data_IF_516067506193
#
_entry.id   IF_516067506193
#
_cell.length_a   1.000
_cell.length_b   1.000
_cell.length_c   1.000
_cell.angle_alpha   90.00
_cell.angle_beta   90.00
_cell.angle_gamma   90.00
#
_symmetry.space_group_name_H-M   'P 1'
#
loop_
_entity.id
_entity.type
_entity.pdbx_description
1 polymer ?
#
# COMPACT_ATOMS: atom_id res chain seq x y z
N UNK A 1 -9.20 1.74 -1.35
CA UNK A 1 -8.30 1.90 -2.35
C UNK A 1 -8.44 3.16 -4.10
N UNK A 2 -9.01 2.68 -4.59
CA UNK A 2 -9.13 3.58 -5.90
C UNK A 2 -9.84 4.88 -5.56
N UNK A 3 -10.45 5.53 -4.09
CA UNK A 3 -10.23 6.95 -3.93
C UNK A 3 -9.06 7.87 -3.64
N UNK A 4 -8.29 6.92 -2.81
CA UNK A 4 -6.57 7.43 -2.92
C UNK A 4 -5.78 6.87 -3.87
N UNK A 5 -6.24 6.01 -5.09
CA UNK A 5 -5.51 5.97 -6.31
C UNK A 5 -5.77 6.96 -7.39
N UNK A 6 -6.83 7.55 -7.35
CA UNK A 6 -7.52 8.94 -8.14
C UNK A 6 -7.14 10.03 -7.75
N UNK A 7 -7.09 10.28 -6.38
CA UNK A 7 -6.47 11.45 -5.95
C UNK A 7 -4.84 11.38 -6.23
N UNK A 8 -4.23 10.46 -5.80
CA UNK A 8 -2.64 9.95 -5.55
C UNK A 8 -2.25 10.06 -6.81
N UNK A 9 -2.89 9.73 -7.84
CA UNK A 9 -2.12 9.98 -9.69
C UNK A 9 -3.07 11.27 -10.19
N UNK A 10 -3.99 12.20 -9.53
CA UNK A 10 -4.19 12.97 -10.13
C UNK A 10 -5.29 12.84 -11.22
N UNK A 11 -6.30 11.99 -11.03
CA UNK A 11 -6.84 11.29 -12.19
C UNK A 11 -7.91 12.30 -12.29
N UNK A 12 -8.54 12.89 -11.23
CA UNK A 12 -9.42 13.86 -11.78
C UNK A 12 -9.19 15.40 -12.40
N UNK A 13 -7.71 15.68 -13.13
CA UNK A 13 -7.35 16.72 -13.92
C UNK A 13 -6.96 15.74 -15.17
N UNK A 14 -6.72 14.51 -15.32
CA UNK A 14 -6.31 13.95 -16.06
C UNK A 14 -7.49 13.27 -17.24
N UNK A 15 -8.18 13.12 -16.63
CA UNK A 15 -9.96 13.06 -17.12
C UNK A 15 -10.48 13.94 -17.32
N UNK A 16 -10.23 14.89 -16.59
CA UNK A 16 -11.02 16.76 -16.17
C UNK A 16 -12.58 16.47 -15.89
N UNK A 17 -12.61 14.75 -15.22
CA UNK A 17 -13.78 14.70 -14.07
C UNK A 17 -13.67 14.17 -12.98
N UNK A 18 -14.52 14.56 -12.29
CA UNK A 18 -14.00 13.59 -10.60
C UNK A 18 -14.62 12.77 -10.76
N UNK A 19 -14.12 11.82 -9.42
CA UNK A 19 -14.38 10.26 -9.32
C UNK A 19 -15.72 9.65 -9.39
N UNK A 20 -16.61 10.78 -8.74
CA UNK A 20 -18.12 10.47 -9.02
C UNK A 20 -18.91 10.22 -10.22
N UNK A 21 -18.13 10.86 -11.20
CA UNK A 21 -18.87 11.05 -13.08
C UNK A 21 -17.77 9.89 -13.32
N UNK A 22 -16.72 9.83 -13.05
CA UNK A 22 -15.92 8.85 -13.47
C UNK A 22 -16.41 7.02 -13.46
N UNK A 23 -17.14 7.38 -12.33
CA UNK A 23 -18.19 6.43 -11.90
C UNK A 23 -19.19 5.65 -12.13
N UNK A 24 -20.01 6.78 -12.90
CA UNK A 24 -21.19 6.66 -13.80
C UNK A 24 -21.18 5.69 -14.94
N UNK A 25 -19.80 5.88 -15.54
CA UNK A 25 -19.11 5.17 -17.41
C UNK A 25 -18.36 4.89 -16.68
N UNK A 26 -17.45 4.35 -16.16
CA UNK A 26 -15.85 4.05 -15.97
C UNK A 26 -15.14 3.58 -17.39
N UNK A 27 -15.75 2.61 -18.03
CA UNK A 27 -15.34 1.59 -19.23
C UNK A 27 -15.21 2.78 -20.40
N UNK A 28 -16.25 4.17 -20.44
CA UNK A 28 -15.56 4.80 -21.59
C UNK A 28 -14.53 5.61 -21.32
N UNK A 29 -13.82 5.59 -20.53
CA UNK A 29 -12.58 6.30 -19.83
C UNK A 29 -11.52 5.48 -20.14
N UNK A 30 -11.37 4.34 -19.80
CA UNK A 30 -10.60 2.97 -19.76
C UNK A 30 -10.31 2.13 -21.15
N UNK A 31 -11.00 2.28 -21.84
CA UNK A 31 -11.12 1.55 -22.88
C UNK A 31 -10.53 1.74 -24.26
N UNK A 32 -9.71 3.07 -23.80
CA UNK A 32 -8.84 3.81 -25.25
C UNK A 32 -7.69 4.21 -24.79
N UNK A 33 -7.42 4.45 -23.33
CA UNK A 33 -6.07 4.67 -22.63
C UNK A 33 -5.35 3.46 -22.57
N UNK A 34 -3.89 3.02 -22.41
CA UNK A 34 -3.07 2.95 -21.95
C UNK A 34 -2.97 2.18 -20.20
N UNK A 35 -3.74 3.06 -19.38
CA UNK A 35 -3.65 2.69 -18.40
C UNK A 35 -4.57 2.17 -17.48
N UNK A 36 -5.42 1.68 -17.90
CA UNK A 36 -6.71 0.70 -17.52
C UNK A 36 -6.12 0.32 -16.18
N UNK A 37 -5.28 -0.12 -15.80
CA UNK A 37 -4.29 -0.89 -15.14
C UNK A 37 -4.55 -0.66 -13.37
N UNK A 38 -4.80 1.07 -13.59
CA UNK A 38 -4.81 1.92 -11.76
C UNK A 38 -6.65 1.81 -11.70
N UNK A 39 -7.28 1.67 -12.96
CA UNK A 39 -8.27 2.05 -12.62
C UNK A 39 -9.63 0.91 -12.11
N UNK A 40 -9.24 0.15 -12.35
CA UNK A 40 -10.01 -1.04 -12.59
C UNK A 40 -9.22 -2.59 -12.01
N UNK A 41 -9.63 -3.24 -10.41
CA UNK A 41 -8.87 -3.84 -9.97
C UNK A 41 -7.24 -4.02 -10.09
N UNK A 42 -7.02 -3.01 -9.37
CA UNK A 42 -5.30 -2.87 -9.54
C UNK A 42 -4.61 -3.58 -8.86
N UNK A 43 -5.13 -4.16 -7.47
CA UNK A 43 -4.73 -5.22 -6.61
C UNK A 43 -4.60 -6.55 -7.53
N UNK A 44 -5.70 -7.27 -8.11
CA UNK A 44 -5.71 -8.10 -9.18
C UNK A 44 -4.50 -7.90 -10.15
N UNK A 45 -3.83 -7.02 -10.79
CA UNK A 45 -2.80 -6.49 -11.63
C UNK A 45 -1.81 -6.65 -10.80
N UNK A 46 -1.50 -6.43 -10.09
CA UNK A 46 -0.45 -6.66 -9.52
C UNK A 46 0.29 -7.92 -8.96
N UNK A 47 -1.19 -8.83 -8.54
CA UNK A 47 -1.16 -10.51 -8.51
C UNK A 47 -0.91 -11.42 -10.10
N UNK A 48 -0.88 -10.49 -11.27
CA UNK A 48 -0.95 -10.83 -12.46
C UNK A 48 -2.08 -11.06 -12.67
N UNK A 49 -3.25 -10.85 -12.45
CA UNK A 49 -4.79 -11.09 -12.57
C UNK A 49 -4.89 -10.01 -13.77
N UNK A 50 -5.93 -10.72 -14.55
CA UNK A 50 -6.07 -9.70 -15.58
C UNK A 50 -7.70 -8.53 -15.24
N UNK A 51 -7.58 -7.28 -14.60
CA UNK A 51 -8.46 -6.56 -14.26
C UNK A 51 -10.23 -6.44 -15.04
N UNK A 52 -9.71 -7.41 -16.00
CA UNK A 52 -11.73 -8.03 -16.50
C UNK A 52 -12.05 -9.03 -16.21
N UNK A 53 -11.24 -10.24 -15.61
CA UNK A 53 -11.68 -11.21 -15.22
C UNK A 53 -12.78 -11.40 -14.44
N UNK A 54 -13.66 -12.09 -14.15
CA UNK A 54 -14.60 -12.33 -13.56
C UNK A 54 -14.13 -12.88 -12.16
N UNK A 55 -15.08 -12.53 -10.57
CA UNK A 55 -14.92 -12.91 -9.61
C UNK A 55 -14.96 -13.75 -9.13
N UNK A 56 -16.02 -14.74 -9.85
CA UNK A 56 -16.50 -16.26 -9.47
C UNK A 56 -16.08 -17.25 -10.73
N UNK A 57 -14.91 -16.45 -11.35
CA UNK A 57 -14.42 -17.14 -12.58
C UNK A 57 -13.34 -18.27 -12.32
N UNK A 58 -13.16 -19.52 -13.02
CA UNK A 58 -12.05 -20.77 -12.90
C UNK A 58 -10.59 -19.61 -12.89
N UNK A 59 -10.43 -18.84 -13.65
CA UNK A 59 -9.47 -18.31 -13.94
C UNK A 59 -9.14 -17.33 -12.41
N UNK A 60 -10.13 -16.93 -11.50
CA UNK A 60 -9.56 -15.90 -10.53
C UNK A 60 -9.78 -16.75 -9.25
N UNK A 61 -10.35 -18.08 -9.28
CA UNK A 61 -10.25 -18.86 -8.04
C UNK A 61 -8.99 -19.91 -8.13
N UNK A 62 -8.47 -20.26 -9.53
CA UNK A 62 -7.11 -20.39 -9.75
C UNK A 62 -5.96 -19.63 -8.89
N UNK A 63 -5.90 -18.70 -9.47
CA UNK A 63 -4.83 -17.18 -9.00
C UNK A 63 -4.93 -17.44 -7.58
N UNK A 64 -6.26 -16.80 -6.99
CA UNK A 64 -6.28 -16.80 -5.83
C UNK A 64 -5.96 -17.63 -4.89
N UNK A 65 -5.86 -18.96 -5.15
CA UNK A 65 -5.40 -20.09 -4.67
C UNK A 65 -3.82 -20.14 -4.72
N UNK A 66 -3.29 -19.76 -5.88
CA UNK A 66 -1.95 -20.23 -6.21
C UNK A 66 -1.08 -18.83 -5.37
N UNK A 67 -1.96 -17.63 -5.12
CA UNK A 67 -1.21 -16.33 -4.25
C UNK A 67 -1.36 -16.70 -2.66
N UNK A 68 -2.89 -17.61 -2.07
CA UNK A 68 -3.03 -18.44 -0.86
C UNK A 68 -1.71 -19.25 -0.49
N UNK A 69 -0.92 -20.50 -1.72
CA UNK A 69 0.01 -20.88 -1.50
C UNK A 69 1.29 -20.49 -1.50
N UNK A 70 1.56 -19.62 -2.37
CA UNK A 70 2.81 -19.01 -2.59
C UNK A 70 3.30 -17.98 -1.19
N UNK A 71 2.09 -17.16 -0.63
CA UNK A 71 2.77 -16.71 0.39
C UNK A 71 2.49 -16.59 1.56
N UNK A 72 3.36 -16.93 2.32
CA UNK A 72 3.20 -17.25 3.86
C UNK A 72 1.99 -16.30 4.46
N UNK A 73 2.05 -15.09 4.11
CA UNK A 73 1.18 -14.22 5.07
C UNK A 73 1.24 -12.68 3.31
N UNK A 74 -0.72 -12.89 3.40
CA UNK A 74 -0.74 -11.49 2.73
C UNK A 74 -1.01 -10.19 3.91
N UNK A 75 -0.15 -9.12 4.41
CA UNK A 75 -0.83 -8.34 5.10
C UNK A 75 -1.43 -6.81 4.53
N UNK A 76 -2.42 -6.40 5.36
CA UNK A 76 -3.48 -5.61 5.69
C UNK A 76 -2.50 -4.33 5.72
N UNK A 77 -2.70 -3.34 4.61
CA UNK A 77 -2.25 -1.83 5.09
C UNK A 77 -3.02 -1.13 6.05
N UNK A 78 -4.66 -1.37 6.27
CA UNK A 78 -4.93 -0.41 7.47
C UNK A 78 -5.16 -1.49 8.51
N UNK A 79 -4.36 -2.72 8.62
CA UNK A 79 -3.87 -3.15 9.70
C UNK A 79 -2.63 -3.77 10.02
N UNK A 80 -1.36 -2.80 9.55
CA UNK A 80 -0.20 -3.18 9.30
C UNK A 80 0.85 -3.21 10.61
N UNK A 81 0.03 -3.08 11.88
CA UNK A 81 0.42 -3.06 13.46
C UNK A 81 0.52 -4.86 13.79
N UNK A 82 -0.89 -5.10 13.35
CA UNK A 82 -1.24 -6.32 13.04
C UNK A 82 -0.50 -7.47 12.01
N UNK A 83 -0.21 -6.62 11.02
CA UNK A 83 0.62 -7.70 10.17
C UNK A 83 2.03 -7.74 10.13
N UNK A 84 2.57 -6.95 10.91
CA UNK A 84 4.03 -6.81 11.46
C UNK A 84 4.12 -7.57 12.57
N UNK A 85 3.10 -8.00 13.41
CA UNK A 85 2.98 -9.01 14.44
C UNK A 85 3.19 -10.34 14.11
N UNK A 86 2.29 -10.67 12.88
CA UNK A 86 2.10 -12.03 12.16
C UNK A 86 3.48 -11.99 11.58
N UNK A 87 3.68 -11.28 10.59
CA UNK A 87 5.25 -11.19 10.33
C UNK A 87 6.15 -11.58 10.73
N UNK A 88 6.69 -10.95 12.11
CA UNK A 88 7.34 -11.06 13.15
C UNK A 88 7.73 -12.96 13.46
N UNK A 89 6.40 -13.36 13.83
CA UNK A 89 6.02 -14.37 14.24
C UNK A 89 6.29 -15.50 12.65
N UNK A 90 6.07 -15.46 11.98
CA UNK A 90 6.50 -16.02 10.69
C UNK A 90 8.15 -16.55 10.47
N UNK A 91 8.42 -15.44 10.38
CA UNK A 91 9.84 -15.26 10.16
C UNK A 91 10.74 -15.34 11.68
N UNK A 92 10.01 -15.64 12.70
CA UNK A 92 11.17 -15.64 13.98
C UNK A 92 11.94 -14.12 14.21
N UNK A 93 11.51 -13.53 13.54
CA UNK A 93 12.33 -11.90 13.97
C UNK A 93 12.05 -11.39 15.55
N UNK A 94 13.10 -10.90 15.56
CA UNK A 94 13.33 -9.98 16.88
C UNK A 94 11.88 -8.79 16.51
N UNK A 95 11.66 -7.91 17.79
CA UNK A 95 10.82 -6.85 18.02
C UNK A 95 11.52 -5.52 16.98
N UNK A 96 13.18 -5.68 16.68
CA UNK A 96 13.93 -4.26 16.72
C UNK A 96 13.60 -4.21 14.68
N UNK A 97 13.32 -5.80 14.50
CA UNK A 97 13.38 -6.23 13.03
C UNK A 97 12.01 -6.09 12.25
N UNK A 98 10.97 -5.30 13.10
CA UNK A 98 9.82 -4.82 12.61
C UNK A 98 9.12 -3.90 13.22
N UNK A 99 10.44 -2.89 13.96
CA UNK A 99 9.88 -1.75 13.90
C UNK A 99 9.92 -0.95 12.46
N UNK A 100 8.80 0.05 12.46
CA UNK A 100 8.53 0.70 11.26
C UNK A 100 8.12 2.42 11.60
N UNK A 101 8.38 3.48 10.79
CA UNK A 101 7.67 4.50 10.52
C UNK A 101 6.73 4.74 9.47
N UNK A 102 5.20 5.36 9.76
CA UNK A 102 4.44 5.21 8.82
C UNK A 102 4.62 5.97 7.24
N UNK A 103 5.13 5.07 6.29
CA UNK A 103 5.51 6.08 5.14
C UNK A 103 3.98 6.43 4.36
N UNK A 104 4.53 7.23 3.00
CA UNK A 104 2.94 7.25 2.53
C UNK A 104 1.75 7.90 3.26
N UNK A 105 1.84 8.61 4.78
CA UNK A 105 0.95 8.60 5.54
C UNK A 105 0.09 9.85 5.10
N UNK A 106 -1.23 10.27 4.30
CA UNK A 106 -1.68 11.14 4.14
C UNK A 106 -1.95 12.68 5.34
N UNK A 107 -1.03 13.60 4.78
CA UNK A 107 -1.83 14.50 5.78
C UNK A 107 -2.84 14.93 5.90
N UNK A 108 -3.75 15.41 7.00
CA UNK A 108 -5.49 15.05 7.54
C UNK A 108 -5.69 16.23 6.63
N UNK A 109 -4.88 17.69 6.73
CA UNK A 109 -5.04 18.74 5.52
C UNK A 109 -5.20 17.92 3.94
N UNK A 110 -4.68 17.33 3.53
CA UNK A 110 -4.97 16.74 1.99
C UNK A 110 -6.71 16.75 1.72
N UNK A 111 -6.34 17.15 0.56
CA UNK A 111 -8.29 16.67 -0.13
C UNK A 111 -8.82 15.55 -0.33
N UNK A 112 -9.51 15.19 0.09
CA UNK A 112 -10.54 13.87 -0.19
C UNK A 112 -11.28 13.62 -0.80
N UNK A 113 -11.26 12.81 -1.82
CA UNK A 113 -12.61 12.67 -2.12
C UNK A 113 -13.86 12.11 -1.23
N UNK A 114 -14.82 13.08 -1.23
CA UNK A 114 -16.03 12.43 -0.57
C UNK A 114 -16.75 10.99 -0.94
N UNK A 115 -16.94 9.98 -0.51
CA UNK A 115 -17.67 8.48 -0.79
C UNK A 115 -18.71 9.00 -0.22
N UNK A 116 -19.99 8.72 -0.80
CA UNK A 116 -21.19 8.51 -0.26
C UNK A 116 -21.62 6.98 -0.87
N UNK A 117 -22.33 6.17 0.43
CA UNK A 117 -23.04 4.85 -0.07
C UNK A 117 -23.28 4.01 -1.68
N UNK A 118 -23.14 5.39 -2.38
CA UNK A 118 -23.57 5.12 -3.83
C UNK A 118 -22.53 4.99 -4.81
N UNK A 119 -21.93 5.85 -4.50
CA UNK A 119 -20.58 5.77 -5.17
C UNK A 119 -20.06 4.61 -4.71
N UNK A 120 -19.75 4.61 -3.08
CA UNK A 120 -19.32 2.89 -2.13
C UNK A 120 -19.60 1.84 -3.04
N UNK A 121 -21.00 1.63 -3.54
CA UNK A 121 -21.39 0.47 -4.33
C UNK A 121 -20.80 0.18 -5.94
N UNK A 122 -21.20 1.58 -6.48
CA UNK A 122 -20.39 1.68 -7.90
C UNK A 122 -19.01 1.36 -8.12
N UNK A 123 -17.79 1.68 -7.12
CA UNK A 123 -16.42 1.68 -6.81
C UNK A 123 -16.31 -0.11 -6.42
N UNK A 124 -16.96 -0.51 -5.45
CA UNK A 124 -17.35 -1.92 -5.53
C UNK A 124 -17.19 -2.92 -6.56
N UNK A 125 -18.90 -2.52 -7.00
CA UNK A 125 -19.09 -3.72 -8.09
C UNK A 125 -18.06 -3.27 -9.40
N UNK A 126 -17.12 -2.09 -9.32
CA UNK A 126 -16.81 -1.61 -10.68
C UNK A 126 -14.86 -2.41 -10.25
N UNK A 127 -14.84 -2.76 -8.92
CA UNK A 127 -13.56 -3.44 -8.77
C UNK A 127 -13.75 -4.61 -7.87
N UNK A 128 -14.44 -5.61 -8.08
CA UNK A 128 -15.46 -6.68 -7.62
C UNK A 128 -14.17 -7.86 -7.68
N UNK A 129 -13.24 -7.69 -8.37
CA UNK A 129 -12.11 -8.43 -8.29
C UNK A 129 -11.22 -8.80 -6.97
N UNK A 130 -10.96 -7.21 -7.48
CA UNK A 130 -10.17 -6.13 -5.60
C UNK A 130 -10.63 -6.64 -4.52
N UNK A 131 -11.66 -6.55 -4.50
CA UNK A 131 -13.21 -6.58 -3.50
C UNK A 131 -13.22 -8.19 -3.23
N UNK A 132 -13.01 -9.09 -4.06
CA UNK A 132 -13.00 -10.86 -3.24
C UNK A 132 -11.66 -10.83 -2.97
N UNK A 133 -10.48 -10.94 -3.74
CA UNK A 133 -9.43 -10.99 -3.20
C UNK A 133 -8.83 -10.23 -1.99
N UNK A 134 -9.56 -8.90 -1.43
CA UNK A 134 -9.48 -8.39 -0.43
C UNK A 134 -9.96 -9.40 0.75
N UNK A 135 -11.08 -9.55 0.78
CA UNK A 135 -12.11 -10.48 1.49
C UNK A 135 -11.78 -11.66 1.43
N UNK A 136 -11.60 -12.52 0.94
CA UNK A 136 -10.73 -13.91 1.18
C UNK A 136 -9.16 -13.71 2.31
N UNK A 137 -8.37 -12.43 2.07
CA UNK A 137 -7.39 -12.63 3.10
C UNK A 137 -7.41 -11.94 3.89
N UNK A 138 -8.71 -10.96 4.08
CA UNK A 138 -8.71 -10.74 5.47
C UNK A 138 -9.36 -11.86 6.27
N UNK A 139 -10.47 -12.90 5.90
CA UNK A 139 -10.46 -13.88 6.40
C UNK A 139 -9.68 -15.11 6.78
N UNK A 140 -8.45 -15.12 5.54
CA UNK A 140 -7.03 -15.90 5.92
C UNK A 140 -6.35 -15.15 6.99
N UNK A 141 -6.42 -13.89 7.01
CA UNK A 141 -5.50 -12.71 8.38
C UNK A 141 -5.95 -13.25 9.21
N UNK A 142 -7.75 -13.26 9.62
CA UNK A 142 -8.15 -13.36 11.18
C UNK A 142 -8.13 -15.13 11.63
N UNK A 143 -7.92 -16.35 10.48
CA UNK A 143 -7.39 -17.58 10.81
C UNK A 143 -6.07 -17.39 11.52
N UNK A 144 -5.20 -17.03 10.90
CA UNK A 144 -3.86 -16.56 11.15
C UNK A 144 -3.58 -15.82 12.47
N UNK A 145 -4.62 -14.95 12.90
CA UNK A 145 -4.80 -14.35 14.32
C UNK A 145 -5.45 -15.43 15.48
N UNK A 146 -6.07 -16.04 14.86
CA UNK A 146 -6.34 -17.30 15.87
C UNK A 146 -5.66 -18.03 16.08
N UNK A 147 -4.82 -18.91 14.89
CA UNK A 147 -3.84 -19.70 15.32
C UNK A 147 -2.39 -19.43 16.40
N UNK A 148 -2.04 -17.89 16.05
CA UNK A 148 -1.47 -16.85 16.94
C UNK A 148 -1.78 -17.00 18.10
N UNK A 149 -3.31 -17.41 18.80
CA UNK A 149 -3.70 -16.84 19.81
C UNK A 149 -4.38 -15.26 20.13
N UNK A 150 -5.42 -15.18 20.60
CA UNK A 150 -6.21 -13.81 20.29
C UNK A 150 -5.62 -12.76 21.37
N UNK A 151 -5.18 -13.55 22.81
CA UNK A 151 -5.18 -12.61 23.91
C UNK A 151 -3.52 -12.31 23.76
N UNK A 152 -2.58 -12.99 23.39
CA UNK A 152 -1.23 -12.99 23.48
C UNK A 152 -0.80 -11.80 21.69
N UNK A 153 -2.04 -11.92 20.73
CA UNK A 153 -1.72 -11.54 19.53
C UNK A 153 -1.91 -9.82 19.89
N UNK A 154 -2.72 -9.46 20.95
CA UNK A 154 -3.21 -7.95 21.48
C UNK A 154 -2.31 -7.58 22.01
N UNK A 155 -1.72 -7.85 22.69
CA UNK A 155 -0.38 -7.68 23.77
C UNK A 155 0.72 -7.81 22.95
N UNK A 156 1.39 -8.43 21.83
CA UNK A 156 2.16 -8.16 21.18
C UNK A 156 1.73 -6.94 19.98
N UNK A 157 0.46 -6.71 19.79
CA UNK A 157 0.18 -5.59 18.89
C UNK A 157 0.29 -4.22 19.57
N UNK A 158 -0.12 -4.12 20.76
CA UNK A 158 0.04 -3.46 21.62
C UNK A 158 1.73 -3.05 22.15
N UNK A 159 2.37 -4.32 22.63
CA UNK A 159 3.46 -3.76 22.45
C UNK A 159 4.60 -2.90 21.16
N UNK A 160 4.39 -3.70 20.36
CA UNK A 160 4.84 -2.99 18.76
C UNK A 160 4.18 -1.49 18.66
N UNK A 161 3.12 -0.92 19.16
CA UNK A 161 2.51 -0.18 18.91
C UNK A 161 3.50 1.29 19.86
N UNK A 162 3.64 0.87 20.98
CA UNK A 162 4.64 1.09 22.18
C UNK A 162 5.81 1.40 21.32
N UNK A 163 6.85 0.51 20.99
CA UNK A 163 8.12 0.44 20.75
C UNK A 163 8.17 0.91 19.25
N UNK A 164 6.64 1.19 18.50
CA UNK A 164 7.10 2.12 17.22
C UNK A 164 7.01 3.89 17.89
N UNK A 165 6.31 3.88 18.91
CA UNK A 165 6.20 5.32 19.45
C UNK A 165 7.59 6.01 20.40
N UNK A 166 8.10 5.33 20.80
CA UNK A 166 8.93 5.23 21.04
C UNK A 166 10.57 5.42 20.14
N UNK A 167 10.27 4.80 19.23
CA UNK A 167 11.52 5.39 17.70
C UNK A 167 10.95 6.22 17.67
N UNK A 168 9.70 6.24 17.03
CA UNK A 168 9.28 7.78 16.52
C UNK A 168 9.50 9.18 17.18
N UNK A 169 9.60 9.43 18.27
CA UNK A 169 10.21 10.04 19.28
C UNK A 169 11.27 10.85 19.55
N UNK A 170 12.14 8.91 20.05
CA UNK A 170 13.18 9.43 19.31
C UNK A 170 14.22 9.68 18.13
N UNK A 171 13.57 9.63 17.25
CA UNK A 171 14.29 9.59 15.86
C UNK A 171 13.64 10.81 15.22
N UNK A 172 12.13 11.42 15.13
CA UNK A 172 11.91 12.44 14.20
C UNK A 172 11.75 13.37 14.60
N UNK A 173 12.80 14.14 14.76
CA UNK A 173 13.07 15.98 14.54
C UNK A 173 12.33 17.58 13.94
N UNK A 174 11.44 16.30 13.07
CA UNK A 174 10.61 17.25 12.46
C UNK A 174 9.93 16.81 11.90
N UNK A 175 8.36 17.35 11.50
CA UNK A 175 6.84 16.72 10.66
C UNK A 175 6.89 18.37 9.50
N UNK A 176 7.14 17.54 8.11
CA UNK A 176 6.65 18.64 6.89
C UNK A 176 5.56 18.05 6.24
N UNK A 177 4.59 19.16 5.25
CA UNK A 177 3.54 18.66 4.62
C UNK A 177 4.33 19.05 2.81
N UNK A 178 4.65 17.56 2.75
CA UNK A 178 4.87 18.00 1.13
C UNK A 178 4.03 17.01 0.07
N UNK A 179 3.68 18.07 -0.63
CA UNK A 179 2.74 16.91 -2.19
C UNK A 179 4.17 15.71 -2.77
N UNK A 180 3.71 15.12 -2.81
CA UNK A 180 4.56 13.99 -3.17
C UNK A 180 5.71 14.01 -4.03
N UNK A 181 6.75 13.39 -3.71
CA UNK A 181 8.21 13.56 -4.06
C UNK A 181 8.21 13.54 -5.48
N UNK A 182 9.28 14.10 -5.89
CA UNK A 182 9.60 14.08 -7.44
C UNK A 182 10.65 13.13 -7.62
N UNK A 183 9.66 11.76 -8.77
CA UNK A 183 10.19 11.24 -8.95
C UNK A 183 11.25 11.29 -10.26
N UNK A 184 12.30 11.91 -10.58
CA UNK A 184 13.22 11.83 -11.64
C UNK A 184 13.78 10.75 -11.95
N UNK A 185 13.94 9.85 -12.67
CA UNK A 185 13.80 10.19 -13.91
C UNK A 185 13.09 9.38 -15.26
N UNK A 186 12.83 10.34 -16.15
CA UNK A 186 12.04 10.18 -17.53
C UNK A 186 10.49 8.99 -17.48
N UNK A 187 9.73 9.59 -16.39
CA UNK A 187 8.12 9.38 -16.71
C UNK A 187 7.23 10.55 -16.06
N UNK A 188 6.82 11.63 -17.53
CA UNK A 188 6.03 12.79 -17.00
C UNK A 188 4.77 12.50 -16.12
N UNK A 189 5.03 12.91 -15.16
CA UNK A 189 3.97 13.38 -13.66
C UNK A 189 4.90 14.23 -13.28
N UNK A 190 4.34 15.49 -13.30
CA UNK A 190 4.86 16.73 -13.04
C UNK A 190 3.74 16.57 -11.38
N UNK A 191 4.69 17.38 -10.81
CA UNK A 191 3.81 17.40 -8.81
C UNK A 191 2.77 18.35 -8.78
N UNK A 192 2.30 18.75 -10.08
CA UNK A 192 1.14 19.43 -9.82
C UNK A 192 0.14 18.58 -10.05
N UNK A 193 -0.65 17.47 -10.65
CA UNK A 193 -1.29 16.45 -10.58
C UNK A 193 -1.49 15.74 -9.27
N UNK A 194 -0.82 15.62 -8.95
CA UNK A 194 -1.29 14.67 -7.64
C UNK A 194 -2.12 15.77 -6.69
N UNK A 195 -3.39 15.77 -6.18
CA UNK A 195 -4.11 16.02 -4.89
C UNK A 195 -3.54 16.19 -3.69
N UNK A 196 -2.70 14.49 -3.49
CA UNK A 196 -2.75 14.09 -2.51
C UNK A 196 -1.02 15.27 -1.27
N UNK A 197 -1.61 15.31 -0.88
CA UNK A 197 -0.25 15.64 0.73
C UNK A 197 0.31 14.88 1.25
N UNK A 198 1.00 14.73 1.62
CA UNK A 198 1.81 13.39 2.54
C UNK A 198 2.69 14.26 3.58
N UNK A 199 2.72 13.88 4.99
CA UNK A 199 3.71 13.51 6.05
C UNK A 199 4.82 13.15 5.31
N UNK A 200 5.84 14.71 5.65
CA UNK A 200 7.52 14.39 4.92
C UNK A 200 8.34 14.52 6.28
N UNK A 201 9.16 13.26 6.77
CA UNK A 201 9.43 13.22 8.26
C UNK A 201 10.88 13.58 8.13
N UNK A 202 11.76 14.61 9.00
CA UNK A 202 12.99 14.64 9.23
C UNK A 202 13.71 13.64 10.39
N UNK A 203 14.34 12.99 9.97
CA UNK A 203 14.72 12.26 11.22
C UNK A 203 16.31 12.45 11.46
N UNK A 204 16.63 12.14 12.30
CA UNK A 204 17.59 12.64 13.49
C UNK A 204 19.06 11.90 12.76
N UNK A 205 20.02 12.30 12.41
CA UNK A 205 21.40 11.97 11.57
C UNK A 205 22.33 11.35 12.41
N UNK A 206 22.33 11.42 13.64
CA UNK A 206 23.58 10.94 14.48
C UNK A 206 23.48 9.72 14.88
N UNK A 207 22.21 8.98 14.87
CA UNK A 207 21.94 7.55 14.90
C UNK A 207 21.36 6.49 13.88
N UNK A 208 22.23 5.57 13.38
CA UNK A 208 22.00 4.51 12.60
C UNK A 208 20.91 4.22 12.03
N UNK A 209 20.20 3.97 13.29
CA UNK A 209 18.74 3.03 13.18
C UNK A 209 18.02 4.04 12.58
N UNK A 210 17.97 5.40 13.12
CA UNK A 210 17.14 6.42 12.94
C UNK A 210 17.20 6.77 11.41
N UNK A 211 18.20 6.59 10.73
CA UNK A 211 18.21 7.41 9.40
C UNK A 211 18.08 5.82 8.27
N UNK A 212 17.90 4.69 8.91
CA UNK A 212 17.63 3.23 8.39
C UNK A 212 15.98 3.37 8.39
N UNK A 213 15.12 3.83 9.50
CA UNK A 213 13.65 3.82 9.88
C UNK A 213 13.11 5.01 9.00
N UNK A 214 14.19 6.14 8.72
CA UNK A 214 13.62 7.00 8.08
C UNK A 214 13.81 7.25 6.38
N UNK A 215 14.57 6.55 6.27
CA UNK A 215 15.04 6.13 4.77
C UNK A 215 13.61 5.95 4.01
N UNK A 216 13.16 6.48 2.37
CA UNK A 216 12.46 6.44 1.47
C UNK A 216 12.96 4.64 0.85
N UNK A 217 11.61 4.12 0.79
CA UNK A 217 11.80 2.65 0.40
C UNK A 217 12.84 2.44 -1.20
N UNK A 218 13.21 3.42 -2.09
CA UNK A 218 13.88 3.64 -3.12
C UNK A 218 14.73 2.95 -2.92
N UNK A 219 15.61 4.66 -1.81
CA UNK A 219 16.55 4.18 -1.39
C UNK A 219 17.22 3.03 -0.53
N UNK A 220 16.50 2.67 0.28
CA UNK A 220 16.70 1.63 1.13
C UNK A 220 16.81 0.28 -0.02
N UNK A 221 16.09 0.14 -1.12
CA UNK A 221 16.28 -1.12 -1.56
C UNK A 221 17.31 -0.89 -2.74
N UNK A 222 17.75 -0.06 -2.83
CA UNK A 222 19.12 0.03 -3.67
C UNK A 222 20.45 -0.47 -3.00
N UNK A 223 20.29 0.44 -1.12
CA UNK A 223 21.36 -0.59 -0.72
C UNK A 223 20.88 -1.94 0.21
N UNK A 224 20.16 -2.25 0.11
CA UNK A 224 19.68 -3.74 -0.32
C UNK A 224 20.04 -4.43 -0.78
N UNK A 225 20.07 -4.19 -2.26
CA UNK A 225 20.00 -4.80 -3.23
C UNK A 225 21.64 -4.79 -3.59
N UNK A 226 22.46 -3.38 -3.50
CA UNK A 226 23.78 -3.73 -3.15
C UNK A 226 24.87 -4.61 -2.37
N UNK A 227 24.02 -4.79 -1.17
CA UNK A 227 24.62 -5.67 0.07
C UNK A 227 23.64 -6.80 -0.36
N UNK A 228 23.25 -7.23 -0.91
CA UNK A 228 22.71 -8.72 -1.11
C UNK A 228 23.31 -9.05 -2.21
N UNK A 229 23.44 -8.62 -3.78
CA UNK A 229 23.86 -8.94 -4.75
C UNK A 229 25.37 -8.05 -5.11
N UNK A 230 26.03 -7.70 -4.69
CA UNK A 230 27.45 -6.71 -4.76
C UNK A 230 27.98 -7.20 -6.63
N UNK A 231 27.96 -8.77 -6.83
CA UNK A 231 28.19 -8.78 -8.30
C UNK A 231 26.84 -8.66 -9.52
N UNK A 232 26.15 -8.53 -9.43
CA UNK A 232 24.71 -7.75 -9.81
C UNK A 232 24.81 -6.64 -10.86
N UNK A 233 25.85 -6.49 -12.28
CA UNK A 233 25.72 -5.75 -12.90
C UNK A 233 24.28 -5.51 -13.63
N UNK A 234 23.85 -4.38 -13.25
CA UNK A 234 22.81 -3.91 -14.11
C UNK A 234 22.52 -4.74 -15.75
N UNK A 235 22.29 -5.74 -15.98
CA UNK A 235 21.83 -6.06 -17.27
C UNK A 235 20.12 -5.36 -17.59
N UNK A 236 20.53 -4.32 -18.58
CA UNK A 236 19.34 -3.72 -19.21
C UNK A 236 17.97 -4.24 -18.95
#
# INVERSE_FOLDING_TARGET
MIPSLYDYFGMRSRYSIPLSKFMENPSLYTRRKKMNWFTRNPMAVEFSIPSNVCENGTLFTRRLMQINDTFALVMLAERLEESMVLLREIFRWSWNDVVFFRTNERCDCSPRTLVDESLSRRIQKWNAVDLALYKYFEMEFERKKRVYGLTKFRTDVDFLKRLNHQWYKHCVIGTDIAPRCRCGSNGTISSSDSEALLYSRTVRKDDLNCQKLGLHEMHYTQILRKKLWPNLTRTE
#
